data_IF_899686269706
#
_entry.id   IF_899686269706
#
_cell.length_a   1.000
_cell.length_b   1.000
_cell.length_c   1.000
_cell.angle_alpha   90.00
_cell.angle_beta   90.00
_cell.angle_gamma   90.00
#
_symmetry.space_group_name_H-M   'P 1'
#
loop_
_entity.id
_entity.type
_entity.pdbx_description
1 polymer ?
#
# COMPACT_ATOMS: atom_id res chain seq x y z
N UNK A 1 -10.02 -39.35 18.00
CA UNK A 1 -10.64 -38.81 17.63
C UNK A 1 -10.05 -36.92 17.80
N UNK A 2 -8.82 -36.91 18.42
CA UNK A 2 -8.11 -35.92 18.64
C UNK A 2 -6.83 -35.15 17.75
N UNK A 3 -6.42 -36.55 17.02
CA UNK A 3 -5.71 -35.92 15.45
C UNK A 3 -6.26 -35.27 14.18
N UNK A 4 -7.52 -35.78 14.53
CA UNK A 4 -8.27 -35.10 12.90
C UNK A 4 -8.51 -33.89 12.96
N UNK A 5 -9.01 -33.01 14.73
CA UNK A 5 -9.35 -31.80 14.59
C UNK A 5 -7.98 -30.72 15.13
N UNK A 6 -6.58 -31.44 15.40
CA UNK A 6 -5.61 -30.81 14.67
C UNK A 6 -5.13 -30.63 13.59
N UNK A 7 -5.57 -31.38 12.50
CA UNK A 7 -5.08 -31.51 11.41
C UNK A 7 -5.97 -30.46 10.38
N UNK A 8 -7.30 -30.21 10.52
CA UNK A 8 -8.42 -29.36 10.51
C UNK A 8 -8.27 -27.89 11.19
N UNK A 9 -7.75 -27.56 12.29
CA UNK A 9 -7.39 -26.74 12.80
C UNK A 9 -5.47 -26.07 12.12
N UNK A 10 -4.99 -27.00 11.60
CA UNK A 10 -4.02 -26.50 10.87
C UNK A 10 -4.29 -25.99 9.49
N UNK A 11 -4.96 -27.05 8.38
CA UNK A 11 -5.85 -27.02 7.40
C UNK A 11 -6.32 -25.10 7.17
N UNK A 12 -7.10 -25.12 8.38
CA UNK A 12 -7.81 -23.82 8.47
C UNK A 12 -6.51 -22.98 8.59
N UNK A 13 -6.03 -22.91 9.43
CA UNK A 13 -4.68 -21.95 10.18
C UNK A 13 -4.14 -21.42 8.50
N UNK A 14 -3.87 -22.82 7.55
CA UNK A 14 -2.77 -22.73 6.42
C UNK A 14 -3.81 -21.93 5.90
N UNK A 15 -4.99 -22.11 5.57
CA UNK A 15 -5.50 -21.29 4.38
C UNK A 15 -6.15 -19.97 4.99
N UNK A 16 -5.86 -19.48 6.35
CA UNK A 16 -5.50 -17.75 6.61
C UNK A 16 -3.94 -17.41 6.17
N UNK A 17 -2.78 -17.95 5.99
CA UNK A 17 -1.84 -17.32 5.82
C UNK A 17 -1.99 -16.66 4.53
N UNK A 18 -1.97 -15.58 3.98
CA UNK A 18 -1.80 -15.08 2.85
C UNK A 18 -0.30 -15.24 2.33
N UNK A 19 -0.28 -16.76 1.76
CA UNK A 19 1.06 -16.50 1.24
C UNK A 19 1.93 -15.73 0.42
N UNK A 20 3.03 -15.04 0.08
CA UNK A 20 3.53 -13.78 -0.40
C UNK A 20 4.32 -14.76 -1.51
N UNK A 21 3.99 -14.86 -2.76
CA UNK A 21 4.90 -15.68 -3.97
C UNK A 21 5.55 -14.43 -5.19
N UNK A 22 6.50 -15.01 -5.23
CA UNK A 22 7.18 -14.44 -6.71
C UNK A 22 6.63 -14.90 -8.49
N UNK A 23 5.95 -14.20 -8.98
CA UNK A 23 5.63 -14.38 -10.59
C UNK A 23 6.91 -13.37 -11.46
N UNK A 24 6.88 -14.05 -12.77
CA UNK A 24 7.73 -13.64 -13.79
C UNK A 24 6.69 -13.09 -15.06
N UNK A 25 6.26 -12.28 -15.68
CA UNK A 25 5.11 -11.80 -16.26
C UNK A 25 6.02 -11.16 -17.79
N UNK A 26 5.62 -11.40 -18.78
CA UNK A 26 6.22 -10.92 -20.04
C UNK A 26 5.27 -9.96 -20.53
N UNK A 27 5.61 -8.80 -20.74
CA UNK A 27 4.86 -8.08 -21.53
C UNK A 27 5.15 -7.37 -22.77
N UNK A 28 4.09 -7.25 -23.89
CA UNK A 28 4.10 -7.04 -25.16
C UNK A 28 3.43 -6.00 -25.54
N UNK A 29 3.71 -5.13 -26.36
CA UNK A 29 3.00 -3.89 -27.18
C UNK A 29 3.31 -3.69 -28.78
N UNK A 30 2.40 -3.62 -29.52
CA UNK A 30 2.71 -3.04 -30.87
C UNK A 30 1.93 -1.94 -31.63
N UNK A 31 0.86 -1.83 -31.05
CA UNK A 31 0.17 -0.61 -31.27
C UNK A 31 -0.01 0.72 -30.20
N UNK A 32 -0.69 1.67 -31.29
CA UNK A 32 -0.53 3.05 -30.51
C UNK A 32 0.47 3.58 -29.74
N UNK A 33 0.41 4.44 -28.49
CA UNK A 33 2.05 5.09 -27.63
C UNK A 33 2.46 3.39 -26.84
N UNK A 34 3.48 2.52 -27.79
CA UNK A 34 3.68 1.45 -27.03
C UNK A 34 4.68 1.91 -25.71
N UNK A 35 5.01 2.72 -25.34
CA UNK A 35 5.56 3.63 -23.69
C UNK A 35 4.19 3.38 -22.78
N UNK A 36 3.59 4.00 -23.38
CA UNK A 36 2.33 4.76 -22.65
C UNK A 36 1.72 3.25 -21.78
N UNK A 37 1.24 2.64 -23.14
CA UNK A 37 0.95 1.00 -22.42
C UNK A 37 1.00 -0.02 -21.87
N UNK A 38 2.88 -0.21 -22.20
CA UNK A 38 3.73 -0.48 -21.07
C UNK A 38 3.49 0.06 -19.71
N UNK A 39 3.80 1.14 -19.52
CA UNK A 39 3.63 1.93 -18.52
C UNK A 39 2.31 1.90 -17.60
N UNK A 40 1.12 1.61 -18.17
CA UNK A 40 0.07 1.86 -17.55
C UNK A 40 -0.10 0.30 -17.31
N UNK A 41 0.30 -0.69 -17.84
CA UNK A 41 -0.11 -2.73 -17.61
C UNK A 41 0.62 -2.44 -16.42
N UNK A 42 1.86 -1.96 -16.26
CA UNK A 42 2.33 -2.07 -14.67
C UNK A 42 2.20 -1.20 -13.64
N UNK A 43 1.74 0.03 -14.31
CA UNK A 43 0.83 0.51 -12.71
C UNK A 43 -0.47 -0.29 -12.64
N UNK A 44 -1.17 -0.96 -13.50
CA UNK A 44 -2.52 -2.05 -13.25
C UNK A 44 -1.94 -2.76 -12.58
N UNK A 45 -1.00 -3.75 -12.79
CA UNK A 45 -0.13 -4.58 -12.33
C UNK A 45 -0.08 -4.70 -10.71
N UNK A 46 0.67 -3.49 -10.62
CA UNK A 46 1.00 -3.32 -9.21
C UNK A 46 0.26 -2.85 -7.95
N UNK A 47 -1.19 -2.20 -8.48
CA UNK A 47 -2.47 -2.31 -8.34
C UNK A 47 -3.09 -3.14 -7.89
N UNK A 48 -3.44 -4.25 -8.98
CA UNK A 48 -4.48 -5.33 -8.69
C UNK A 48 -3.53 -6.31 -8.22
N UNK A 49 -2.59 -6.95 -8.50
CA UNK A 49 -1.88 -8.12 -8.88
C UNK A 49 -0.70 -8.08 -7.69
N UNK A 50 0.31 -7.39 -7.21
CA UNK A 50 0.67 -6.67 -5.96
C UNK A 50 2.31 -6.30 -6.09
N UNK A 51 3.52 -6.19 -5.54
CA UNK A 51 4.11 -4.53 -5.68
C UNK A 51 5.23 -5.66 -6.93
N UNK A 52 5.22 -4.49 -7.52
CA UNK A 52 6.44 -4.55 -8.72
C UNK A 52 8.04 -4.64 -8.32
N UNK A 53 8.59 -5.73 -7.95
CA UNK A 53 9.99 -6.22 -7.72
C UNK A 53 11.04 -5.23 -8.49
N UNK A 54 10.65 -5.38 -10.02
CA UNK A 54 12.12 -5.30 -11.06
C UNK A 54 11.40 -4.97 -12.30
N UNK A 55 11.62 -4.49 -13.40
CA UNK A 55 11.10 -4.15 -14.71
C UNK A 55 12.62 -4.36 -15.31
N UNK A 56 12.66 -5.55 -16.25
CA UNK A 56 13.96 -5.24 -17.62
C UNK A 56 13.57 -3.75 -18.21
N UNK A 57 15.07 -4.08 -19.03
CA UNK A 57 14.88 -2.76 -20.22
C UNK A 57 14.12 -3.10 -21.08
N UNK A 58 13.79 -1.97 -21.88
CA UNK A 58 12.72 -2.26 -22.86
C UNK A 58 13.68 -2.69 -24.01
N UNK A 59 13.22 -4.27 -24.57
CA UNK A 59 13.75 -4.74 -26.17
C UNK A 59 12.55 -4.71 -27.26
N UNK A 60 13.08 -3.87 -28.68
CA UNK A 60 12.38 -3.83 -29.50
C UNK A 60 12.71 -5.48 -30.54
N UNK A 61 11.88 -5.70 -30.80
CA UNK A 61 11.54 -6.64 -31.88
C UNK A 61 11.26 -6.37 -33.36
N UNK A 62 11.49 -6.51 -34.31
CA UNK A 62 9.76 -6.74 -35.48
C UNK A 62 9.03 -7.64 -35.48
N UNK A 63 8.10 -7.72 -36.03
CA UNK A 63 6.95 -8.22 -36.28
C UNK A 63 7.09 -9.17 -37.13
N UNK A 64 6.67 -10.68 -36.20
CA UNK A 64 6.69 -12.08 -37.06
C UNK A 64 5.85 -12.18 -38.28
N UNK A 65 6.18 -12.14 -39.47
CA UNK A 65 5.23 -12.98 -40.78
C UNK A 65 4.28 -11.86 -41.25
N UNK A 66 4.16 -10.62 -40.63
CA UNK A 66 3.04 -9.24 -41.39
C UNK A 66 3.77 -8.16 -41.37
N UNK A 67 3.46 -6.89 -42.80
CA UNK A 67 3.89 -5.61 -41.83
C UNK A 67 2.94 -5.15 -41.32
N UNK A 68 3.79 -5.25 -40.06
CA UNK A 68 3.50 -4.11 -38.81
C UNK A 68 4.09 -3.91 -37.61
N UNK A 69 4.05 -2.44 -37.34
CA UNK A 69 4.98 -1.96 -36.25
C UNK A 69 5.63 -3.07 -34.97
N UNK A 70 7.44 -2.36 -35.10
CA UNK A 70 8.08 -3.26 -34.10
C UNK A 70 7.48 -3.28 -32.80
N UNK A 71 7.48 -4.23 -32.00
CA UNK A 71 7.16 -4.61 -30.81
C UNK A 71 7.92 -4.34 -29.87
N UNK A 72 7.35 -3.81 -28.30
CA UNK A 72 8.00 -3.44 -27.45
C UNK A 72 7.87 -4.33 -26.34
N UNK A 73 8.94 -5.09 -25.92
CA UNK A 73 9.01 -6.22 -24.78
C UNK A 73 9.77 -5.74 -23.57
N UNK A 74 9.13 -6.38 -22.52
CA UNK A 74 9.67 -6.38 -21.09
C UNK A 74 9.26 -7.70 -20.62
N UNK A 75 9.84 -7.89 -19.67
CA UNK A 75 9.74 -8.96 -18.35
C UNK A 75 9.58 -7.58 -17.04
N UNK A 76 9.02 -8.31 -16.14
CA UNK A 76 8.71 -8.02 -15.14
C UNK A 76 8.60 -8.50 -13.57
N UNK A 77 9.54 -8.82 -12.66
CA UNK A 77 9.50 -9.50 -11.01
C UNK A 77 8.16 -8.86 -10.12
N UNK A 78 7.38 -9.78 -9.83
CA UNK A 78 6.13 -9.37 -9.00
C UNK A 78 5.64 -10.09 -8.03
N UNK A 79 5.71 -9.57 -7.08
CA UNK A 79 5.28 -10.46 -5.70
C UNK A 79 3.33 -10.63 -5.34
N UNK A 80 3.03 -11.63 -5.05
CA UNK A 80 1.48 -11.61 -5.32
C UNK A 80 1.39 -12.26 -4.28
N UNK A 81 -0.36 -12.41 -3.81
CA UNK A 81 -0.81 -13.32 -2.89
C UNK A 81 -1.61 -14.09 -3.26
N UNK A 82 -2.15 -13.77 -4.65
CA UNK A 82 -3.26 -14.31 -5.81
C UNK A 82 -2.66 -15.72 -5.76
N UNK A 83 -3.70 -16.43 -6.01
CA UNK A 83 -3.60 -18.12 -6.87
C UNK A 83 -3.27 -17.93 -8.20
N UNK A 84 -2.38 -18.72 -8.78
CA UNK A 84 -2.19 -19.14 -10.10
C UNK A 84 -3.54 -18.40 -11.14
N UNK A 85 -4.38 -19.46 -10.56
CA UNK A 85 -5.65 -19.07 -11.61
C UNK A 85 -5.88 -18.21 -11.27
N UNK A 86 -6.22 -17.43 -10.29
CA UNK A 86 -6.86 -15.78 -9.96
C UNK A 86 -5.71 -14.70 -10.72
N UNK A 87 -4.54 -15.00 -10.85
CA UNK A 87 -3.84 -14.22 -11.16
C UNK A 87 -4.33 -14.15 -12.52
N UNK A 88 -4.11 -15.14 -13.22
CA UNK A 88 -4.55 -14.63 -14.86
C UNK A 88 -5.96 -14.55 -15.47
N UNK A 89 -6.75 -14.28 -14.43
CA UNK A 89 -7.81 -14.16 -14.53
C UNK A 89 -7.87 -12.21 -14.51
N UNK A 90 -7.46 -11.71 -13.37
CA UNK A 90 -6.80 -10.72 -13.01
C UNK A 90 -5.94 -10.11 -14.33
N UNK A 91 -4.73 -10.62 -14.89
CA UNK A 91 -4.30 -10.23 -15.85
C UNK A 91 -4.87 -10.19 -17.17
N UNK A 92 -6.00 -11.19 -17.60
CA UNK A 92 -7.01 -10.64 -18.52
C UNK A 92 -7.83 -9.60 -18.69
N UNK A 93 -8.05 -9.26 -17.23
CA UNK A 93 -8.81 -8.03 -16.95
C UNK A 93 -8.71 -6.94 -16.83
N UNK A 94 -6.87 -7.06 -16.78
CA UNK A 94 -6.14 -5.27 -17.08
C UNK A 94 -5.50 -5.75 -18.58
N UNK A 95 -5.46 -6.41 -19.65
CA UNK A 95 -5.56 -6.16 -21.23
C UNK A 95 -7.01 -5.58 -21.35
N UNK A 96 -7.89 -5.93 -21.30
CA UNK A 96 -9.34 -5.71 -21.58
C UNK A 96 -9.50 -4.22 -21.34
N UNK A 97 -8.81 -3.98 -20.00
CA UNK A 97 -9.07 -2.59 -19.92
C UNK A 97 -8.66 -1.66 -20.25
N UNK A 98 -7.18 -2.06 -20.95
CA UNK A 98 -6.10 -1.64 -21.84
C UNK A 98 -6.59 -1.21 -23.32
N UNK A 99 -7.53 -1.97 -23.68
CA UNK A 99 -8.20 -1.72 -25.09
C UNK A 99 -9.00 -2.92 -26.00
N UNK A 100 -8.43 -4.53 -25.21
CA UNK A 100 -8.11 -5.53 -25.60
C UNK A 100 -9.56 -5.85 -25.96
N UNK A 101 -10.12 -5.79 -27.27
CA UNK A 101 -11.27 -6.34 -27.83
C UNK A 101 -10.71 -7.65 -28.40
N UNK A 102 -11.70 -8.35 -27.55
CA UNK A 102 -11.38 -9.92 -27.99
C UNK A 102 -11.89 -10.51 -29.31
N UNK A 103 -11.31 -10.42 -30.28
CA UNK A 103 -11.66 -11.23 -31.87
C UNK A 103 -11.40 -12.81 -31.96
N UNK A 104 -12.27 -13.28 -32.31
CA UNK A 104 -12.29 -15.28 -32.37
C UNK A 104 -11.26 -15.21 -33.42
N UNK A 105 -9.53 -14.75 -33.72
CA UNK A 105 -8.90 -15.29 -34.90
C UNK A 105 -7.88 -15.68 -34.03
N UNK A 106 -7.63 -16.80 -34.51
CA UNK A 106 -6.19 -18.10 -33.96
C UNK A 106 -5.13 -17.40 -34.96
N UNK A 107 -3.99 -16.66 -34.42
CA UNK A 107 -3.29 -15.63 -34.56
C UNK A 107 -2.41 -14.62 -33.66
N UNK A 108 -1.31 -14.63 -34.25
CA UNK A 108 -0.92 -13.26 -33.89
C UNK A 108 -1.33 -12.06 -34.44
N UNK A 109 -2.45 -11.16 -33.78
CA UNK A 109 -2.93 -9.84 -33.90
C UNK A 109 -2.10 -8.89 -33.90
N UNK A 110 -2.47 -7.44 -34.35
CA UNK A 110 -1.88 -6.35 -33.84
C UNK A 110 -2.73 -5.93 -32.39
N UNK A 111 -1.79 -5.72 -30.94
CA UNK A 111 -2.41 -5.61 -29.71
C UNK A 111 -1.88 -4.63 -29.43
N UNK A 112 -2.95 -4.14 -28.30
CA UNK A 112 -2.62 -2.54 -27.82
C UNK A 112 -1.70 -2.94 -25.93
N UNK A 113 -1.60 -4.61 -25.60
CA UNK A 113 -0.87 -5.18 -24.53
C UNK A 113 -0.92 -6.69 -24.84
N UNK A 114 -0.43 -7.29 -24.40
CA UNK A 114 -0.38 -8.53 -24.21
C UNK A 114 0.65 -9.00 -22.66
N UNK A 115 -0.03 -9.67 -21.92
CA UNK A 115 0.45 -10.24 -20.60
C UNK A 115 0.68 -11.99 -20.49
N UNK A 116 1.63 -12.04 -20.27
CA UNK A 116 1.90 -13.69 -20.26
C UNK A 116 2.34 -14.31 -18.60
N UNK A 117 2.34 -14.94 -17.64
CA UNK A 117 3.14 -15.49 -17.04
C UNK A 117 4.11 -16.47 -17.40
N UNK A 118 5.18 -16.23 -17.12
CA UNK A 118 6.18 -17.01 -17.63
C UNK A 118 6.56 -17.96 -16.43
N UNK A 119 7.28 -17.81 -15.26
CA UNK A 119 7.22 -18.53 -14.12
C UNK A 119 6.59 -18.18 -12.94
N UNK A 120 5.96 -18.98 -11.94
CA UNK A 120 5.37 -18.76 -10.95
C UNK A 120 5.99 -19.76 -9.95
N UNK A 121 6.50 -19.26 -9.40
CA UNK A 121 7.83 -19.72 -8.06
C UNK A 121 8.55 -20.67 -8.93
N UNK A 122 8.46 -21.68 -8.11
CA UNK A 122 9.18 -23.26 -8.66
C UNK A 122 8.38 -24.30 -9.42
N UNK A 123 6.79 -23.92 -9.52
CA UNK A 123 5.71 -24.54 -9.81
C UNK A 123 5.78 -24.91 -11.38
N UNK A 124 5.08 -26.23 -11.24
CA UNK A 124 4.68 -26.54 -12.64
C UNK A 124 3.30 -26.91 -12.95
N UNK A 125 2.59 -26.07 -13.12
CA UNK A 125 1.45 -25.99 -13.51
C UNK A 125 0.65 -26.38 -14.76
N UNK A 126 0.28 -27.59 -15.00
CA UNK A 126 -1.30 -27.69 -16.30
C UNK A 126 -2.28 -28.21 -16.11
N UNK A 127 -2.82 -27.00 -16.51
CA UNK A 127 -4.39 -27.10 -16.64
C UNK A 127 -5.12 -26.33 -18.50
N UNK A 128 -6.37 -26.46 -17.87
CA UNK A 128 -6.84 -26.05 -19.43
C UNK A 128 -7.04 -24.72 -19.94
N UNK A 129 -6.45 -23.82 -18.64
CA UNK A 129 -6.86 -22.90 -18.55
C UNK A 129 -5.10 -21.29 -18.46
N UNK A 130 -4.15 -22.48 -17.89
CA UNK A 130 -3.15 -21.91 -17.35
C UNK A 130 -1.95 -23.41 -18.02
N UNK A 131 -0.70 -22.61 -18.26
CA UNK A 131 1.10 -23.64 -18.16
C UNK A 131 1.99 -22.60 -17.51
N UNK A 132 2.02 -23.41 -16.76
CA UNK A 132 3.48 -22.73 -16.41
C UNK A 132 4.71 -23.35 -15.83
N UNK A 133 5.85 -23.43 -16.33
CA UNK A 133 6.36 -22.40 -17.08
C UNK A 133 5.74 -22.24 -18.46
N UNK A 134 5.81 -21.13 -18.83
CA UNK A 134 4.90 -21.11 -19.68
C UNK A 134 5.51 -21.73 -21.15
N UNK A 135 4.57 -22.41 -22.29
CA UNK A 135 5.39 -23.44 -22.54
C UNK A 135 6.22 -23.45 -23.94
N UNK A 136 6.05 -21.87 -24.47
CA UNK A 136 6.83 -21.74 -25.04
C UNK A 136 8.11 -20.20 -24.84
N UNK A 137 7.77 -20.03 -23.42
CA UNK A 137 9.10 -18.79 -23.23
C UNK A 137 10.70 -19.42 -24.07
N UNK A 138 10.97 -20.80 -23.15
CA UNK A 138 12.39 -20.94 -24.12
C UNK A 138 12.90 -20.87 -25.63
N UNK A 139 11.85 -20.72 -26.33
CA UNK A 139 12.15 -20.84 -27.67
C UNK A 139 11.71 -19.30 -28.24
N UNK A 140 11.83 -18.19 -27.41
CA UNK A 140 11.44 -16.70 -27.73
C UNK A 140 12.63 -15.94 -27.50
N UNK A 141 13.03 -15.84 -28.01
CA UNK A 141 14.62 -14.65 -27.81
C UNK A 141 14.18 -13.12 -27.07
N UNK A 142 12.71 -12.57 -27.47
CA UNK A 142 12.44 -11.22 -26.99
C UNK A 142 11.61 -11.94 -25.89
N UNK A 143 11.30 -12.83 -25.03
CA UNK A 143 10.75 -13.42 -24.05
C UNK A 143 12.29 -13.55 -22.99
N UNK A 144 13.30 -14.45 -23.65
CA UNK A 144 14.21 -14.58 -23.25
C UNK A 144 15.43 -13.92 -22.77
N UNK A 145 15.70 -12.68 -23.27
CA UNK A 145 16.62 -11.68 -23.00
C UNK A 145 15.89 -10.97 -21.98
N UNK A 146 14.79 -9.86 -21.56
CA UNK A 146 14.36 -9.22 -20.74
C UNK A 146 14.40 -10.00 -19.36
N UNK A 147 14.01 -11.48 -19.39
CA UNK A 147 14.18 -12.32 -18.17
C UNK A 147 15.11 -12.60 -18.02
N UNK A 148 16.38 -12.70 -18.53
CA UNK A 148 17.78 -13.67 -17.83
C UNK A 148 18.10 -11.90 -17.87
N UNK A 149 17.66 -10.67 -18.01
CA UNK A 149 18.26 -9.15 -17.44
C UNK A 149 17.68 -9.44 -16.06
N UNK A 150 16.60 -9.87 -15.76
CA UNK A 150 16.37 -9.50 -14.24
C UNK A 150 15.70 -10.89 -13.32
N UNK A 151 16.18 -12.09 -13.89
CA UNK A 151 16.47 -13.69 -13.58
C UNK A 151 16.62 -14.75 -13.88
N UNK A 152 18.43 -13.95 -14.40
CA UNK A 152 19.35 -14.66 -14.47
C UNK A 152 19.87 -15.84 -13.71
N UNK A 153 19.86 -15.93 -12.84
CA UNK A 153 20.48 -17.12 -11.79
C UNK A 153 18.94 -17.76 -11.45
N UNK A 154 17.58 -17.62 -11.35
CA UNK A 154 16.55 -18.05 -11.23
C UNK A 154 16.52 -19.98 -12.00
N UNK A 155 16.22 -20.64 -11.42
CA UNK A 155 15.96 -22.23 -12.00
C UNK A 155 14.75 -22.54 -12.46
N UNK A 156 15.39 -22.27 -14.05
CA UNK A 156 13.67 -23.33 -14.67
C UNK A 156 13.01 -24.66 -14.28
N UNK A 157 11.68 -24.54 -13.46
CA UNK A 157 11.11 -25.21 -12.96
C UNK A 157 11.25 -26.87 -13.84
N UNK A 158 11.71 -26.79 -15.01
CA UNK A 158 11.54 -28.32 -15.90
C UNK A 158 12.92 -28.68 -16.34
N UNK A 159 13.60 -27.85 -16.94
CA UNK A 159 15.14 -27.60 -17.71
C UNK A 159 16.19 -27.80 -16.31
N UNK A 160 15.55 -27.68 -15.13
CA UNK A 160 16.79 -27.05 -13.91
C UNK A 160 17.67 -26.73 -14.58
N UNK A 161 17.86 -25.97 -15.56
CA UNK A 161 18.74 -24.76 -15.14
C UNK A 161 18.63 -23.39 -15.20
N UNK A 162 19.82 -22.65 -14.90
CA UNK A 162 19.48 -21.39 -14.71
C UNK A 162 18.80 -20.64 -16.13
N UNK A 163 18.51 -19.49 -16.22
CA UNK A 163 17.26 -18.68 -16.99
C UNK A 163 18.50 -17.99 -17.79
N UNK A 164 19.90 -17.92 -17.40
CA UNK A 164 20.59 -17.03 -18.54
C UNK A 164 21.24 -18.31 -19.10
N UNK A 165 21.39 -19.33 -18.71
CA UNK A 165 21.81 -20.88 -19.67
C UNK A 165 20.60 -21.40 -20.43
N UNK A 166 19.19 -21.13 -20.29
CA UNK A 166 18.36 -21.45 -21.06
C UNK A 166 18.35 -20.33 -22.67
N UNK A 167 18.81 -19.04 -22.26
CA UNK A 167 18.76 -18.37 -22.72
C UNK A 167 19.57 -18.64 -23.98
N UNK A 168 21.08 -19.27 -23.46
CA UNK A 168 22.49 -19.64 -24.51
C UNK A 168 21.56 -20.87 -25.28
N UNK A 169 20.74 -21.23 -24.81
CA UNK A 169 19.78 -22.59 -25.40
C UNK A 169 18.89 -22.11 -26.55
N UNK A 170 18.48 -20.94 -26.56
CA UNK A 170 17.31 -20.75 -27.48
C UNK A 170 17.53 -20.40 -28.78
N UNK A 171 17.06 -21.04 -29.76
CA UNK A 171 17.41 -21.33 -31.15
C UNK A 171 16.67 -20.21 -31.98
N UNK A 172 16.15 -19.10 -31.68
CA UNK A 172 15.44 -17.96 -32.16
C UNK A 172 16.45 -16.97 -32.26
N UNK A 173 16.78 -16.91 -33.87
CA UNK A 173 17.45 -16.07 -34.22
C UNK A 173 16.86 -14.29 -34.62
N UNK A 174 15.72 -14.29 -34.28
CA UNK A 174 15.41 -12.74 -34.12
C UNK A 174 16.13 -11.83 -33.50
N UNK A 175 16.29 -10.35 -34.20
CA UNK A 175 17.26 -9.26 -34.09
C UNK A 175 16.13 -9.11 -32.92
N UNK A 176 17.18 -8.32 -31.81
CA UNK A 176 16.85 -7.53 -30.48
C UNK A 176 17.31 -6.48 -30.19
N UNK A 177 16.63 -5.26 -30.17
CA UNK A 177 17.29 -3.91 -30.06
C UNK A 177 17.07 -3.49 -28.49
N UNK A 178 17.91 -3.07 -27.69
CA UNK A 178 18.07 -2.42 -26.78
C UNK A 178 17.52 -0.98 -27.23
N UNK A 179 16.40 -0.52 -25.85
CA UNK A 179 16.37 0.79 -26.49
C UNK A 179 16.45 1.62 -24.97
N UNK A 180 16.59 2.73 -25.10
CA UNK A 180 16.94 3.60 -23.91
C UNK A 180 15.90 4.43 -23.15
N UNK A 181 14.43 3.99 -23.33
CA UNK A 181 13.72 4.64 -22.56
C UNK A 181 13.42 3.62 -22.10
N UNK A 182 12.94 3.55 -20.57
CA UNK A 182 12.70 2.86 -19.37
C UNK A 182 11.31 3.19 -18.69
N UNK A 183 10.61 2.12 -18.15
CA UNK A 183 9.76 2.34 -17.51
C UNK A 183 9.83 2.79 -15.70
N UNK A 184 8.89 3.40 -15.39
CA UNK A 184 8.61 3.90 -13.83
C UNK A 184 7.80 2.75 -13.24
N UNK A 185 9.09 1.92 -12.24
CA UNK A 185 8.66 1.16 -11.40
C UNK A 185 7.42 1.86 -10.06
N UNK A 186 6.35 1.64 -10.17
CA UNK A 186 5.61 1.83 -8.83
C UNK A 186 6.31 1.83 -7.87
N UNK A 187 6.52 2.43 -6.61
CA UNK A 187 6.77 2.32 -5.35
C UNK A 187 5.95 1.80 -4.45
N UNK A 188 5.97 0.89 -4.09
CA UNK A 188 5.11 0.52 -2.83
C UNK A 188 4.64 1.51 -1.48
N UNK A 189 3.76 1.80 -0.94
CA UNK A 189 3.66 2.70 0.43
C UNK A 189 5.04 1.92 1.24
N UNK A 190 4.76 0.90 1.55
CA UNK A 190 5.73 0.43 2.79
C UNK A 190 6.93 0.39 2.12
N UNK A 191 7.36 0.63 0.62
CA UNK A 191 8.91 0.98 0.41
C UNK A 191 9.62 2.46 0.53
N UNK A 192 8.14 3.09 0.27
CA UNK A 192 8.43 4.74 0.09
C UNK A 192 8.41 5.44 1.53
N UNK A 193 7.63 4.41 2.70
CA UNK A 193 7.74 5.20 4.26
C UNK A 193 7.65 3.97 4.97
N UNK A 194 8.73 4.41 6.36
CA UNK A 194 9.03 3.54 6.94
C UNK A 194 7.29 4.13 8.25
N UNK A 195 7.09 4.78 8.39
CA UNK A 195 6.64 5.39 9.50
C UNK A 195 5.36 6.01 8.97
N UNK A 196 4.39 6.00 8.91
CA UNK A 196 2.76 7.60 8.38
C UNK A 196 2.10 7.58 9.47
N UNK A 197 1.79 8.87 10.08
CA UNK A 197 1.06 9.15 11.62
C UNK A 197 -0.52 9.87 10.23
N UNK A 198 -1.39 8.67 10.66
CA UNK A 198 -3.29 9.24 10.06
C UNK A 198 -3.43 10.45 11.47
N UNK A 199 -3.38 11.71 11.12
CA UNK A 199 -3.87 13.13 12.30
C UNK A 199 -5.60 13.06 11.99
N UNK A 200 -6.30 14.10 12.32
CA UNK A 200 -7.75 14.64 12.86
C UNK A 200 -8.48 14.57 13.49
N UNK A 201 -9.70 15.25 13.62
CA UNK A 201 -10.37 15.80 14.49
C UNK A 201 -11.26 14.16 15.18
N UNK A 202 -11.43 14.15 16.31
CA UNK A 202 -12.88 13.47 16.67
C UNK A 202 -13.65 13.25 15.91
N UNK A 203 -13.77 12.11 15.69
CA UNK A 203 -14.58 10.96 14.11
C UNK A 203 -14.32 11.43 12.98
N UNK A 204 -12.84 11.51 13.00
CA UNK A 204 -12.42 11.67 11.29
C UNK A 204 -12.10 10.89 10.40
N UNK A 205 -12.25 9.29 11.42
CA UNK A 205 -12.18 7.93 11.00
C UNK A 205 -10.58 7.93 10.89
N UNK A 206 -9.53 7.66 11.77
CA UNK A 206 -8.36 7.77 11.63
C UNK A 206 -7.87 6.56 11.93
N UNK A 207 -8.51 5.61 13.01
CA UNK A 207 -8.51 4.52 13.61
C UNK A 207 -9.03 3.39 12.29
N UNK A 208 -10.35 4.39 11.74
CA UNK A 208 -10.73 3.25 10.52
C UNK A 208 -9.73 3.31 9.52
N UNK A 209 -9.35 4.19 8.90
CA UNK A 209 -8.01 4.32 7.80
C UNK A 209 -6.70 3.81 8.21
N UNK A 210 -6.59 3.65 9.67
CA UNK A 210 -4.97 3.33 10.09
C UNK A 210 -5.17 1.48 9.96
N UNK A 211 -6.55 1.03 10.59
CA UNK A 211 -6.54 -0.42 10.42
C UNK A 211 -6.84 -1.19 8.56
N UNK A 212 -7.75 -0.46 8.26
CA UNK A 212 -7.63 -0.89 6.71
C UNK A 212 -6.06 -1.03 6.00
N UNK A 213 -5.50 0.27 6.20
CA UNK A 213 -3.80 0.37 5.65
C UNK A 213 -3.05 -0.98 6.24
N UNK A 214 -3.36 -0.77 7.64
CA UNK A 214 -2.16 -1.83 8.33
C UNK A 214 -2.58 -3.45 7.75
N UNK A 215 -3.86 -3.76 7.37
CA UNK A 215 -4.53 -5.24 7.02
C UNK A 215 -3.90 -5.16 5.42
N UNK A 216 -4.29 -3.43 4.55
CA UNK A 216 -3.86 -4.37 3.51
C UNK A 216 -2.15 -4.48 3.19
N UNK A 217 -1.39 -3.45 3.68
CA UNK A 217 0.03 -3.33 3.55
C UNK A 217 0.80 -4.16 4.67
N UNK A 218 -0.13 -4.54 5.41
CA UNK A 218 0.72 -5.90 6.55
C UNK A 218 1.92 -4.90 7.37
N UNK A 219 0.86 -3.90 7.11
CA UNK A 219 1.53 -2.67 8.43
C UNK A 219 1.68 -2.80 9.94
N UNK A 220 2.80 -2.66 10.79
CA UNK A 220 2.57 -2.61 12.40
C UNK A 220 1.37 -1.45 12.74
N UNK A 221 0.27 -1.79 13.79
CA UNK A 221 -0.40 -0.52 13.67
C UNK A 221 -0.50 0.05 15.09
N UNK A 222 -0.11 1.61 15.07
CA UNK A 222 0.42 1.35 16.57
C UNK A 222 -1.69 2.53 16.59
N UNK A 223 -1.97 2.20 18.16
CA UNK A 223 -3.30 2.89 18.02
C UNK A 223 -3.15 3.70 19.35
N UNK A 224 -4.28 4.97 19.94
CA UNK A 224 -4.17 5.93 20.86
C UNK A 224 -5.38 4.75 21.53
N UNK A 225 -4.37 4.75 23.07
CA UNK A 225 -5.39 4.07 24.07
C UNK A 225 -5.47 5.12 24.68
N UNK A 226 -7.20 5.28 24.74
CA UNK A 226 -7.76 6.28 25.69
C UNK A 226 -8.71 5.55 26.46
N UNK A 227 -9.67 4.39 26.10
CA UNK A 227 -10.51 3.83 26.53
C UNK A 227 -10.17 3.17 27.91
N UNK A 228 -8.96 3.36 28.67
CA UNK A 228 -8.45 2.78 29.85
C UNK A 228 -8.24 4.09 30.48
N UNK A 229 -8.07 5.11 29.74
CA UNK A 229 -8.11 6.34 30.91
C UNK A 229 -9.00 6.65 32.21
N UNK A 230 -8.47 6.83 33.32
CA UNK A 230 -9.22 7.04 34.74
C UNK A 230 -9.84 8.47 34.70
N UNK A 231 -8.95 9.61 33.57
CA UNK A 231 -9.62 10.70 33.88
C UNK A 231 -10.43 11.50 32.55
N UNK A 232 -10.39 10.55 31.58
CA UNK A 232 -11.31 10.51 30.28
C UNK A 232 -12.56 11.01 30.88
N UNK A 233 -13.30 9.98 31.17
CA UNK A 233 -14.83 10.19 31.91
C UNK A 233 -15.37 11.59 32.68
N UNK A 234 -14.35 11.53 33.74
CA UNK A 234 -14.23 12.64 34.37
C UNK A 234 -14.12 14.22 33.85
N UNK A 235 -13.18 14.09 32.87
CA UNK A 235 -12.58 15.48 31.70
C UNK A 235 -14.25 15.57 31.26
N UNK A 236 -15.12 14.71 31.08
CA UNK A 236 -16.09 15.22 30.45
C UNK A 236 -17.20 15.74 31.53
N UNK A 237 -17.58 15.60 32.78
CA UNK A 237 -18.16 16.04 33.77
C UNK A 237 -17.20 17.01 34.39
N UNK A 238 -15.80 17.86 34.35
CA UNK A 238 -15.50 18.28 35.45
C UNK A 238 -14.21 18.84 34.48
N UNK A 239 -14.50 19.90 33.45
CA UNK A 239 -12.94 20.15 32.31
C UNK A 239 -12.10 20.39 33.18
N UNK A 240 -12.44 22.00 33.81
CA UNK A 240 -11.05 22.84 34.47
C UNK A 240 -10.25 21.75 35.34
N UNK A 241 -10.90 20.69 36.47
CA UNK A 241 -10.59 20.02 37.39
C UNK A 241 -9.36 18.87 36.93
N UNK A 242 -9.70 18.76 35.94
CA UNK A 242 -9.40 17.39 35.08
C UNK A 242 -8.60 17.25 33.85
N UNK A 243 -8.74 18.57 33.54
CA UNK A 243 -7.91 18.73 31.98
C UNK A 243 -6.59 18.21 32.07
N UNK A 244 -5.57 19.14 33.28
CA UNK A 244 -4.58 19.08 33.61
C UNK A 244 -3.81 17.61 33.77
N UNK A 245 -4.05 16.52 34.58
CA UNK A 245 -3.90 14.78 34.39
C UNK A 245 -4.24 14.17 33.10
N UNK A 246 -5.43 14.40 32.86
CA UNK A 246 -6.16 13.99 31.57
C UNK A 246 -4.46 14.27 30.49
N UNK A 247 -4.49 15.47 30.23
CA UNK A 247 -3.51 15.68 29.18
C UNK A 247 -2.19 15.30 29.42
N UNK A 248 -1.75 14.74 30.72
CA UNK A 248 -0.41 14.55 31.34
C UNK A 248 -0.17 13.24 30.87
N UNK A 249 -1.54 12.36 31.27
CA UNK A 249 -1.38 10.78 30.84
C UNK A 249 -1.68 10.42 29.53
N UNK A 250 -2.10 11.43 28.46
CA UNK A 250 -2.05 11.45 27.12
C UNK A 250 -0.68 11.65 26.82
N UNK A 251 0.03 12.13 27.29
CA UNK A 251 1.38 13.11 26.77
C UNK A 251 2.05 11.46 27.25
N UNK A 252 1.98 11.06 28.65
CA UNK A 252 2.77 9.75 28.66
C UNK A 252 3.02 8.66 28.20
N UNK A 253 1.51 8.07 28.05
CA UNK A 253 1.18 6.99 27.18
C UNK A 253 1.62 7.25 26.01
N UNK A 254 1.67 8.07 25.16
CA UNK A 254 1.59 8.69 23.63
C UNK A 254 3.22 8.16 23.64
N UNK A 255 4.36 8.88 24.51
CA UNK A 255 5.30 8.87 24.25
C UNK A 255 5.81 7.58 24.75
N UNK A 256 5.50 6.71 25.67
CA UNK A 256 5.92 5.44 25.84
C UNK A 256 5.66 4.75 24.66
N UNK A 257 4.66 4.66 24.18
CA UNK A 257 4.14 3.73 22.67
C UNK A 257 4.72 3.92 22.39
N UNK A 258 5.06 4.98 21.53
CA UNK A 258 6.06 6.22 19.96
C UNK A 258 7.08 5.60 20.37
N UNK A 259 7.61 5.60 21.54
CA UNK A 259 9.21 5.46 21.51
C UNK A 259 9.41 3.42 21.69
N UNK A 260 8.70 2.69 22.55
CA UNK A 260 8.57 1.79 22.45
C UNK A 260 8.18 1.14 20.75
N UNK A 261 7.45 1.14 19.81
CA UNK A 261 7.16 0.55 19.17
C UNK A 261 7.63 1.13 17.89
N UNK A 262 8.12 2.58 17.92
CA UNK A 262 9.42 3.00 16.98
C UNK A 262 10.99 2.55 17.02
N UNK A 263 11.50 2.71 18.32
CA UNK A 263 13.12 2.30 18.41
C UNK A 263 13.05 0.75 17.70
N UNK A 264 12.41 0.07 17.55
CA UNK A 264 12.17 -1.14 16.81
C UNK A 264 12.30 -1.02 15.05
N UNK A 265 11.72 0.18 14.75
CA UNK A 265 11.76 -0.28 13.35
C UNK A 265 13.28 -0.17 12.68
N UNK A 266 14.32 0.21 13.61
CA UNK A 266 15.91 -0.22 12.72
C UNK A 266 16.12 -1.63 12.77
N UNK A 267 15.45 -2.48 13.21
CA UNK A 267 16.00 -4.31 13.46
C UNK A 267 15.43 -4.82 12.79
N UNK A 268 13.69 -4.50 12.45
CA UNK A 268 13.12 -4.91 11.48
C UNK A 268 12.25 -3.79 10.23
N UNK A 269 12.86 -3.95 8.90
CA UNK A 269 12.14 -2.84 8.21
C UNK A 269 10.81 -3.40 7.91
N UNK A 270 10.23 -2.80 9.56
CA UNK A 270 8.30 -3.02 9.26
C UNK A 270 7.25 -1.16 9.31
N UNK A 271 7.14 -1.48 8.08
CA UNK A 271 6.16 -0.11 7.72
C UNK A 271 5.05 -0.32 9.01
N UNK A 272 5.09 0.96 9.32
CA UNK A 272 4.56 1.33 10.59
C UNK A 272 2.87 2.74 10.29
N UNK A 273 1.69 2.14 10.80
CA UNK A 273 0.87 3.07 10.86
C UNK A 273 0.27 3.29 11.95
N UNK A 274 0.66 4.73 12.59
CA UNK A 274 -0.04 4.93 13.58
C UNK A 274 -1.70 6.34 13.39
N UNK A 275 -2.52 5.94 14.59
CA UNK A 275 -3.79 6.94 14.20
C UNK A 275 -3.60 8.35 14.99
N UNK A 276 -2.63 8.54 15.36
CA UNK A 276 -1.84 9.67 15.77
C UNK A 276 -0.38 9.83 16.35
N UNK A 277 -0.38 11.36 16.11
CA UNK A 277 1.08 11.63 16.13
C UNK A 277 0.79 12.56 17.52
N UNK A 278 2.56 12.75 18.05
CA UNK A 278 2.67 13.37 19.35
C UNK A 278 2.30 14.68 19.88
N UNK A 279 2.23 15.35 18.63
CA UNK A 279 1.49 16.63 18.54
C UNK A 279 0.33 16.93 18.75
N UNK A 280 -0.41 15.87 18.78
CA UNK A 280 -1.81 16.05 18.99
C UNK A 280 -2.26 16.30 20.53
N UNK A 281 -0.74 16.19 21.60
CA UNK A 281 -0.63 16.29 22.63
C UNK A 281 -1.02 17.87 23.04
N UNK A 282 -0.07 18.62 22.02
CA UNK A 282 0.00 19.98 22.23
C UNK A 282 -1.25 20.61 22.04
N UNK A 283 -2.06 20.05 20.81
CA UNK A 283 -3.60 21.14 20.18
C UNK A 283 -4.42 20.34 21.34
N UNK A 284 -4.43 19.55 21.98
CA UNK A 284 -5.40 19.46 23.02
C UNK A 284 -4.92 20.22 24.17
N UNK A 285 -3.77 19.85 24.92
CA UNK A 285 -3.53 21.14 25.72
C UNK A 285 -3.63 22.23 25.72
N UNK A 286 -3.70 23.33 24.27
CA UNK A 286 -3.55 24.55 23.95
C UNK A 286 -5.19 24.58 24.03
N UNK A 287 -5.95 23.93 23.82
CA UNK A 287 -7.68 24.49 24.18
C UNK A 287 -8.25 23.68 25.97
N UNK A 288 -7.82 23.51 26.31
CA UNK A 288 -8.53 22.68 27.55
C UNK A 288 -7.57 23.00 28.73
N UNK A 289 -6.65 23.55 28.40
CA UNK A 289 -5.60 23.77 29.79
C UNK A 289 -5.50 25.82 29.45
N UNK A 290 -5.84 25.65 31.30
CA UNK A 290 -5.08 27.23 31.51
C UNK A 290 -3.80 27.26 31.38
N UNK A 291 -3.82 29.12 31.38
CA UNK A 291 -2.13 29.68 30.85
C UNK A 291 -1.45 28.83 31.43
N UNK A 292 -1.08 28.91 32.51
CA UNK A 292 0.09 28.40 33.40
C UNK A 292 0.20 26.73 33.27
N UNK A 293 -0.46 26.04 33.26
CA UNK A 293 -0.69 24.87 33.45
C UNK A 293 -0.11 24.63 31.64
N UNK A 294 -0.59 24.92 30.77
CA UNK A 294 -0.42 24.61 29.35
C UNK A 294 1.13 25.20 29.31
N UNK A 295 2.02 26.13 29.94
CA UNK A 295 3.58 26.58 29.88
C UNK A 295 4.02 25.25 30.70
N UNK A 296 3.36 24.92 31.54
CA UNK A 296 4.04 23.81 32.68
C UNK A 296 3.93 22.33 31.15
N UNK A 297 3.26 22.07 30.91
CA UNK A 297 3.11 21.07 29.88
C UNK A 297 3.58 21.23 28.96
N UNK A 298 3.55 22.32 28.11
CA UNK A 298 4.53 22.63 26.98
C UNK A 298 6.13 22.21 27.07
N UNK A 299 6.84 22.72 28.64
CA UNK A 299 7.59 22.12 28.77
C UNK A 299 8.20 20.74 29.03
N UNK A 300 7.05 19.86 29.73
CA UNK A 300 7.18 18.49 29.78
C UNK A 300 6.98 18.18 28.30
N UNK A 301 6.37 18.45 27.03
CA UNK A 301 6.61 18.29 25.82
C UNK A 301 7.81 18.06 25.12
N UNK A 302 8.40 19.57 25.51
CA UNK A 302 9.34 19.77 24.35
C UNK A 302 10.36 19.09 24.90
N UNK A 303 10.91 18.11 26.22
CA UNK A 303 11.43 17.40 26.73
C UNK A 303 11.71 16.29 26.16
N UNK A 304 9.89 15.46 25.90
CA UNK A 304 10.02 14.12 25.81
C UNK A 304 10.20 14.32 24.40
N UNK A 305 9.74 15.25 23.37
CA UNK A 305 9.67 15.55 21.72
C UNK A 305 10.65 15.30 21.36
N UNK A 306 12.29 15.53 21.86
CA UNK A 306 13.01 15.41 21.30
C UNK A 306 13.62 14.04 21.07
N UNK A 307 13.38 13.16 21.75
CA UNK A 307 13.30 11.84 21.22
C UNK A 307 12.60 10.87 20.32
N UNK A 308 11.54 11.34 19.94
CA UNK A 308 10.40 10.59 19.18
C UNK A 308 11.35 10.53 17.70
N UNK A 309 10.93 9.40 16.70
CA UNK A 309 10.80 9.31 15.66
C UNK A 309 9.80 10.16 14.82
N UNK A 310 10.25 11.10 13.96
CA UNK A 310 9.15 11.95 12.88
C UNK A 310 8.44 10.57 12.11
N UNK A 311 7.21 10.77 11.49
CA UNK A 311 6.72 10.65 10.60
C UNK A 311 7.67 10.70 9.15
N UNK A 312 7.67 10.03 8.42
CA UNK A 312 7.59 9.48 6.67
C UNK A 312 6.98 10.74 6.30
N UNK A 313 5.16 10.38 6.42
CA UNK A 313 4.47 10.97 6.19
C UNK A 313 3.41 11.28 7.37
N UNK A 314 2.61 12.63 7.25
CA UNK A 314 1.86 13.04 8.30
C UNK A 314 0.65 13.41 7.56
N UNK A 315 -0.28 12.36 7.48
CA UNK A 315 -1.64 12.56 6.85
C UNK A 315 -2.84 13.08 7.77
N UNK A 316 -3.33 14.15 7.59
CA UNK A 316 -4.48 15.01 7.81
C UNK A 316 -5.88 14.66 7.47
N UNK A 317 -6.39 13.91 7.70
CA UNK A 317 -7.94 13.62 7.54
C UNK A 317 -8.81 14.78 8.28
N UNK A 318 -9.01 16.03 6.99
CA UNK A 318 -10.22 16.90 6.83
C UNK A 318 -11.38 15.95 6.99
N UNK A 319 -12.55 16.60 7.58
CA UNK A 319 -13.83 15.98 8.04
C UNK A 319 -14.52 17.45 8.43
N UNK A 320 -15.62 17.88 7.69
CA UNK A 320 -16.55 18.45 8.09
C UNK A 320 -17.71 18.35 9.55
N UNK A 321 -17.82 19.10 10.52
CA UNK A 321 -17.99 19.43 11.73
C UNK A 321 -19.39 18.23 11.90
N UNK A 322 -20.19 18.81 10.81
CA UNK A 322 -21.61 18.09 10.33
C UNK A 322 -21.38 16.39 10.89
N UNK A 323 -20.45 15.63 9.79
CA UNK A 323 -19.73 14.51 9.59
C UNK A 323 -19.14 13.62 10.96
N UNK A 324 -18.77 15.08 11.25
CA UNK A 324 -17.58 14.49 12.80
C UNK A 324 -18.68 13.68 13.84
N UNK A 325 -20.17 15.17 14.08
CA UNK A 325 -21.09 14.62 14.98
C UNK A 325 -21.56 13.34 14.43
N UNK A 326 -21.98 13.42 13.55
CA UNK A 326 -22.59 11.84 12.84
C UNK A 326 -21.63 10.66 13.27
N UNK A 327 -20.76 10.75 13.03
CA UNK A 327 -19.35 9.60 13.23
C UNK A 327 -19.38 9.25 15.07
N UNK A 328 -19.16 9.80 15.17
CA UNK A 328 -19.42 10.60 17.30
C UNK A 328 -20.43 9.44 17.60
N UNK A 329 -21.89 10.67 16.93
CA UNK A 329 -23.08 9.56 17.64
C UNK A 329 -23.18 8.38 17.00
N UNK A 330 -22.86 7.71 15.83
CA UNK A 330 -22.93 6.65 15.40
C UNK A 330 -21.92 5.67 16.72
N UNK A 331 -20.85 5.94 16.58
CA UNK A 331 -19.96 5.76 17.76
C UNK A 331 -20.18 5.20 19.02
N UNK A 332 -21.33 5.93 19.72
CA UNK A 332 -21.59 5.51 20.48
C UNK A 332 -20.88 5.07 22.13
N UNK A 333 -19.74 6.72 22.26
CA UNK A 333 -19.38 6.41 23.57
C UNK A 333 -19.97 7.40 24.59
N UNK A 334 -20.64 6.90 25.72
CA UNK A 334 -21.20 7.22 26.33
C UNK A 334 -20.95 8.60 26.54
N UNK A 335 -19.24 8.75 27.00
CA UNK A 335 -18.69 10.21 27.56
C UNK A 335 -18.46 11.11 26.21
N UNK A 336 -18.81 11.21 25.02
CA UNK A 336 -18.86 11.92 24.14
C UNK A 336 -19.75 11.90 23.25
N UNK A 337 -21.13 11.77 23.95
CA UNK A 337 -22.01 12.37 22.80
C UNK A 337 -22.84 13.69 23.33
N UNK A 338 -22.45 13.93 24.25
CA UNK A 338 -22.17 15.99 24.64
C UNK A 338 -21.31 16.69 24.25
N UNK A 339 -20.38 15.77 22.80
CA UNK A 339 -19.44 16.81 22.10
C UNK A 339 -20.58 18.11 21.31
N UNK A 340 -19.68 19.16 21.68
CA UNK A 340 -20.17 20.45 20.97
C UNK A 340 -19.56 20.92 19.68
N UNK A 341 -20.36 21.05 18.80
CA UNK A 341 -19.75 21.95 17.39
C UNK A 341 -18.56 22.56 17.64
N UNK A 342 -18.65 23.47 18.50
CA UNK A 342 -17.62 24.74 18.68
C UNK A 342 -16.27 23.96 19.65
N UNK A 343 -16.69 23.22 20.10
CA UNK A 343 -15.11 21.86 20.58
C UNK A 343 -14.55 21.72 19.57
N UNK A 344 -15.32 21.00 18.48
CA UNK A 344 -14.51 20.44 16.86
C UNK A 344 -13.86 21.23 16.40
N UNK A 345 -14.82 22.66 16.22
CA UNK A 345 -13.83 24.03 15.37
C UNK A 345 -12.68 24.16 15.83
N UNK A 346 -12.43 24.30 17.31
CA UNK A 346 -11.39 24.54 18.52
C UNK A 346 -10.12 23.97 17.77
N UNK A 347 -10.31 22.46 17.69
CA UNK A 347 -9.33 21.35 17.67
C UNK A 347 -9.11 21.50 15.83
N UNK A 348 -10.47 21.94 15.42
CA UNK A 348 -9.45 22.34 13.82
C UNK A 348 -8.47 23.24 13.55
N UNK A 349 -9.16 24.97 14.31
CA UNK A 349 -8.12 25.63 14.04
C UNK A 349 -6.76 25.07 14.93
N UNK A 350 -6.77 24.46 15.53
CA UNK A 350 -6.03 23.80 16.63
C UNK A 350 -4.76 22.91 15.27
N UNK A 351 -5.36 21.95 14.53
CA UNK A 351 -4.74 21.71 13.69
C UNK A 351 -3.90 22.25 12.58
N UNK A 352 -5.35 23.25 12.22
CA UNK A 352 -4.91 24.16 10.87
C UNK A 352 -3.48 25.21 11.27
N UNK A 353 -3.56 25.61 12.65
CA UNK A 353 -2.80 26.10 13.26
C UNK A 353 -0.90 25.27 13.15
N UNK A 354 -1.31 24.23 13.64
CA UNK A 354 -0.17 23.17 13.90
C UNK A 354 0.37 22.87 12.35
N UNK A 355 -0.56 22.68 11.61
CA UNK A 355 -0.09 22.49 9.92
C UNK A 355 0.48 23.85 9.82
N UNK A 356 0.24 24.73 9.53
CA UNK A 356 0.55 25.59 8.65
C UNK A 356 2.18 26.16 9.42
N UNK A 357 2.38 25.87 10.39
CA UNK A 357 3.88 25.94 11.24
C UNK A 357 4.73 25.33 10.91
N UNK A 358 4.55 23.80 10.85
CA UNK A 358 5.48 22.55 10.89
C UNK A 358 6.07 22.94 9.75
N UNK A 359 6.70 23.69 9.23
CA UNK A 359 7.64 23.31 7.75
C UNK A 359 8.67 22.05 7.77
N UNK A 360 8.91 21.55 8.04
CA UNK A 360 9.34 19.91 8.60
C UNK A 360 8.96 18.72 8.25
N UNK A 361 7.50 18.61 8.57
CA UNK A 361 6.90 17.71 8.11
C UNK A 361 6.24 17.15 6.28
N UNK A 362 6.67 16.16 6.47
CA UNK A 362 5.79 16.34 5.09
C UNK A 362 4.29 15.61 4.80
N UNK A 363 3.60 16.36 4.63
CA UNK A 363 1.97 16.41 5.25
C UNK A 363 1.29 16.23 4.38
N UNK A 364 0.47 15.60 4.00
CA UNK A 364 -0.78 15.74 2.75
C UNK A 364 -2.18 15.76 3.92
N UNK A 365 -2.52 16.80 3.14
CA UNK A 365 -3.94 16.60 3.85
C UNK A 365 -5.10 16.49 3.01
N UNK A 366 -6.23 15.36 3.30
CA UNK A 366 -7.25 14.71 2.72
C UNK A 366 -8.70 15.67 3.01
N UNK A 367 -9.32 15.79 2.41
CA UNK A 367 -10.63 15.74 2.61
C UNK A 367 -11.36 14.54 2.64
N UNK A 368 -12.12 14.23 3.74
CA UNK A 368 -12.72 13.01 3.40
C UNK A 368 -14.10 13.59 3.70
N UNK A 369 -14.88 14.70 3.25
CA UNK A 369 -16.14 15.27 4.24
C UNK A 369 -17.44 14.55 3.41
N UNK A 370 -16.86 14.24 1.77
CA UNK A 370 -18.41 13.48 0.50
C UNK A 370 -17.64 12.27 0.70
N UNK A 371 -16.73 11.15 1.32
CA UNK A 371 -16.01 10.10 1.46
C UNK A 371 -16.54 9.31 2.72
N UNK A 372 -17.08 7.65 1.66
CA UNK A 372 -17.53 6.73 2.78
C UNK A 372 -16.23 5.84 2.74
N UNK A 373 -14.94 6.01 2.46
CA UNK A 373 -14.12 4.80 2.77
C UNK A 373 -14.07 3.57 3.54
N UNK A 374 -14.48 3.71 4.76
CA UNK A 374 -14.80 2.49 5.26
C UNK A 374 -15.94 1.29 4.63
N UNK A 375 -16.96 1.97 3.86
CA UNK A 375 -18.41 1.21 3.05
C UNK A 375 -18.31 0.99 1.88
N UNK A 376 -17.46 2.49 1.00
CA UNK A 376 -17.03 2.11 -0.08
C UNK A 376 -15.65 1.95 -0.28
N UNK A 377 -15.34 1.06 -1.29
CA UNK A 377 -13.82 0.71 -1.65
C UNK A 377 -13.06 1.70 -2.81
N UNK A 378 -14.17 2.05 -3.20
CA UNK A 378 -13.16 3.32 -4.40
C UNK A 378 -12.66 4.48 -3.67
N UNK A 379 -13.80 5.12 -2.94
CA UNK A 379 -13.18 5.98 -1.87
C UNK A 379 -12.03 5.97 -1.09
N UNK A 380 -11.87 4.13 -0.61
CA UNK A 380 -10.45 3.97 0.24
C UNK A 380 -9.42 4.20 -1.12
N UNK A 381 -9.74 3.36 -2.12
CA UNK A 381 -8.55 3.53 -3.31
C UNK A 381 -8.36 4.94 -3.42
N UNK A 382 -9.41 5.73 -3.65
CA UNK A 382 -8.72 7.31 -3.89
C UNK A 382 -7.99 8.01 -2.73
N UNK A 383 -8.12 8.10 -1.35
CA UNK A 383 -7.17 8.06 -0.29
C UNK A 383 -5.44 7.69 -0.10
N UNK A 384 -5.85 5.94 -0.71
CA UNK A 384 -4.43 5.28 -0.97
C UNK A 384 -3.58 5.79 -2.23
N UNK A 385 -4.01 6.38 -3.07
CA UNK A 385 -3.74 7.13 -4.19
C UNK A 385 -3.01 8.38 -3.84
N UNK A 386 -4.33 9.12 -3.32
CA UNK A 386 -3.15 10.48 -2.74
C UNK A 386 -1.89 10.57 -1.98
N UNK A 387 -2.03 9.00 -1.17
CA UNK A 387 -0.66 8.99 -0.01
C UNK A 387 0.34 8.06 -1.11
N UNK A 388 0.04 7.33 -2.16
CA UNK A 388 1.37 6.85 -2.68
C UNK A 388 1.56 8.75 -3.23
N UNK A 389 1.25 9.45 -4.12
CA UNK A 389 1.52 10.57 -4.90
C UNK A 389 2.06 11.46 -3.50
N UNK A 390 1.82 11.76 -2.79
CA UNK A 390 1.87 12.85 -1.52
C UNK A 390 3.29 12.59 -0.91
#
# INVERSE_FOLDING_TARGET
MIIGDFFMLFCFFVSLMKIQRITYLSLGTNQGNKLENLQNAIDLIADKVGAVLSISSIYKTASWGFDSNDFYNICIKVTTYHPPEKLMQILLNIESELGRKRKNVAGYADRNIDIDILLFDDEIIFSKTLIVPHSKMLARKFVMVPLAEIAGSVIHPIEKQKIAICLQNCNDDSDITLLNEKPKRPIPISEKYNYIAIEGNIGAGKTSLSKMMSDEFNAKIVLERFADNPFLPKFYEDKERFAFPLEMSFLADRYQQLSDDLAQLDLFKNFVVSDYYIFKSLIFAQITLQKDEYLLYRKMFDLMYKEITKPDLYVYLYQNTTRLLENIKKRGRDYEQNIEASYLQKIHDGYKSFISTQQNLNTLVIDVSELDFVNNPDDYTNIINQIKNG
#
